data_IF_492864228144
#
_entry.id   IF_492864228144
#
_cell.length_a   1.000
_cell.length_b   1.000
_cell.length_c   1.000
_cell.angle_alpha   90.00
_cell.angle_beta   90.00
_cell.angle_gamma   90.00
#
_symmetry.space_group_name_H-M   'P 1'
#
loop_
_entity.id
_entity.type
_entity.pdbx_description
1 polymer ?
#
# COMPACT_ATOMS: atom_id res chain seq x y z
N UNK A 1 12.29 -20.53 17.62
CA UNK A 1 11.67 -20.29 17.09
C UNK A 1 11.40 -18.29 17.19
N UNK A 2 11.55 -17.45 16.15
CA UNK A 2 10.96 -15.82 16.18
C UNK A 2 9.78 -15.50 15.27
N UNK A 3 9.28 -14.59 16.12
CA UNK A 3 8.22 -13.77 15.44
C UNK A 3 8.30 -12.97 15.12
N UNK A 4 7.50 -11.90 13.95
CA UNK A 4 8.10 -11.07 13.50
C UNK A 4 6.92 -9.93 13.96
N UNK A 5 6.97 -8.58 13.95
CA UNK A 5 6.11 -7.59 14.06
C UNK A 5 5.84 -6.73 12.93
N UNK A 6 5.03 -7.32 12.05
CA UNK A 6 4.75 -6.28 10.77
C UNK A 6 3.79 -5.15 11.28
N UNK A 7 4.22 -4.47 10.95
CA UNK A 7 3.14 -2.89 11.00
C UNK A 7 2.57 -2.24 9.79
N UNK A 8 1.65 -1.95 8.97
CA UNK A 8 1.08 -0.74 8.59
C UNK A 8 0.78 0.29 8.47
N UNK A 9 1.30 1.16 8.05
CA UNK A 9 1.16 3.19 8.16
C UNK A 9 0.25 3.44 7.21
N UNK A 10 -1.27 3.76 7.43
CA UNK A 10 -1.85 4.00 6.14
C UNK A 10 -2.04 5.44 6.40
N UNK A 11 -3.19 6.16 5.41
CA UNK A 11 -3.35 7.09 5.82
C UNK A 11 -4.47 7.71 6.67
N UNK A 12 -5.22 6.31 6.84
CA UNK A 12 -6.08 6.32 7.79
C UNK A 12 -5.96 5.75 9.09
N UNK A 13 -4.78 4.59 9.06
CA UNK A 13 -5.06 3.82 10.10
C UNK A 13 -3.49 3.29 10.42
N UNK A 14 -3.01 3.18 11.42
CA UNK A 14 -2.03 2.35 11.74
C UNK A 14 -2.23 1.20 12.15
N UNK A 15 -2.13 -0.27 11.14
CA UNK A 15 -2.70 -1.36 11.86
C UNK A 15 -1.05 -2.55 12.15
N UNK A 16 -1.18 -3.34 13.16
CA UNK A 16 0.19 -3.95 13.73
C UNK A 16 -0.20 -5.48 14.09
N UNK A 17 0.76 -6.60 13.77
CA UNK A 17 0.37 -7.71 13.86
C UNK A 17 1.00 -8.48 13.85
N UNK A 18 1.24 -9.91 14.66
CA UNK A 18 2.89 -11.02 14.62
C UNK A 18 2.02 -11.65 13.80
N UNK A 19 3.60 -12.03 13.12
CA UNK A 19 3.64 -12.90 11.90
C UNK A 19 4.83 -14.19 12.42
N UNK A 20 4.31 -15.38 11.95
CA UNK A 20 4.69 -16.08 12.06
C UNK A 20 5.43 -17.03 10.79
N UNK A 21 6.89 -16.34 10.46
CA UNK A 21 7.44 -16.75 9.29
C UNK A 21 7.52 -18.34 9.01
N UNK A 22 7.31 -19.25 9.26
CA UNK A 22 6.99 -20.43 8.92
C UNK A 22 6.09 -21.04 8.24
N UNK A 23 4.73 -20.14 8.70
CA UNK A 23 3.60 -20.81 7.99
C UNK A 23 3.71 -19.24 7.16
N UNK A 24 4.06 -18.41 7.42
CA UNK A 24 3.32 -16.98 7.03
C UNK A 24 1.93 -16.66 7.45
N UNK A 25 0.96 -17.20 8.80
CA UNK A 25 0.12 -16.56 9.19
C UNK A 25 0.55 -15.67 10.14
N UNK A 26 -0.72 -14.22 10.48
CA UNK A 26 -1.04 -13.95 11.07
C UNK A 26 -1.77 -14.23 12.30
N UNK A 27 -1.04 -14.06 13.57
CA UNK A 27 -1.35 -14.47 14.97
C UNK A 27 -2.92 -13.51 14.82
N UNK A 28 -4.49 -13.75 14.62
CA UNK A 28 -5.92 -12.98 14.61
C UNK A 28 -5.94 -12.10 15.95
N UNK A 29 -5.35 -12.92 17.22
CA UNK A 29 -5.51 -12.33 18.27
C UNK A 29 -4.42 -11.51 19.31
N UNK A 30 -3.23 -11.10 18.42
CA UNK A 30 -2.45 -10.25 18.36
C UNK A 30 -2.47 -9.39 17.42
N UNK A 31 -3.55 -8.59 16.82
CA UNK A 31 -3.51 -7.31 15.93
C UNK A 31 -3.94 -6.22 16.88
N UNK A 32 -3.31 -5.08 16.68
CA UNK A 32 -3.23 -3.70 17.82
C UNK A 32 -4.08 -2.63 16.14
N UNK A 33 -4.77 -1.73 16.31
CA UNK A 33 -5.05 -0.97 15.30
C UNK A 33 -5.32 0.30 15.75
N UNK A 34 -4.85 1.76 15.50
CA UNK A 34 -5.36 2.85 15.61
C UNK A 34 -5.44 3.69 14.32
N UNK A 35 -6.46 4.08 14.46
CA UNK A 35 -7.07 5.47 13.57
C UNK A 35 -6.23 6.20 13.64
N UNK A 36 -6.34 6.86 12.32
CA UNK A 36 -5.26 8.40 11.57
C UNK A 36 -6.43 9.07 11.43
N UNK A 37 -6.31 10.58 11.64
CA UNK A 37 -6.70 11.72 10.81
C UNK A 37 -5.56 12.51 10.32
N UNK A 38 -6.29 13.13 9.11
CA UNK A 38 -5.47 14.21 8.79
C UNK A 38 -4.73 15.36 9.48
N UNK A 39 -5.66 15.64 10.21
CA UNK A 39 -5.34 16.66 11.14
C UNK A 39 -4.67 16.26 12.33
N UNK A 40 -3.85 15.24 12.56
CA UNK A 40 -3.01 14.48 13.62
C UNK A 40 -1.91 14.72 13.54
N UNK A 41 -1.48 15.75 15.01
CA UNK A 41 -0.47 16.32 14.93
C UNK A 41 1.17 15.01 14.91
N UNK A 42 1.96 15.57 14.85
CA UNK A 42 3.47 14.21 14.68
C UNK A 42 3.46 14.20 16.26
N UNK A 43 2.71 14.14 17.29
CA UNK A 43 3.31 13.76 18.08
C UNK A 43 1.74 12.86 18.66
N UNK A 44 0.56 13.11 18.25
CA UNK A 44 -0.48 11.92 18.10
C UNK A 44 0.13 10.99 17.23
N UNK A 45 0.35 11.07 16.32
CA UNK A 45 0.73 10.27 15.19
C UNK A 45 1.88 9.29 15.85
N UNK A 46 3.26 9.47 16.60
CA UNK A 46 4.09 9.10 16.67
C UNK A 46 3.64 7.51 17.91
N UNK A 47 2.53 8.54 18.86
CA UNK A 47 2.04 7.97 19.98
C UNK A 47 1.43 7.22 19.73
N UNK A 48 0.96 7.08 18.74
CA UNK A 48 -0.33 5.95 18.12
C UNK A 48 0.88 4.59 17.44
N UNK A 49 1.58 4.94 16.73
CA UNK A 49 2.94 4.00 16.25
C UNK A 49 2.95 3.18 17.66
N UNK A 50 3.97 4.20 18.58
CA UNK A 50 4.68 3.55 19.81
C UNK A 50 3.05 2.78 20.39
N UNK A 51 2.39 3.09 20.81
CA UNK A 51 0.80 1.93 21.59
C UNK A 51 1.12 0.86 20.94
N UNK A 52 1.03 0.66 19.45
CA UNK A 52 0.48 0.09 18.65
C UNK A 52 1.81 -1.44 18.65
N UNK A 53 2.77 -0.73 18.86
CA UNK A 53 3.82 -1.45 19.10
C UNK A 53 3.85 -2.62 20.56
N UNK A 54 3.53 -1.25 21.24
CA UNK A 54 3.80 -1.81 22.67
C UNK A 54 2.82 -2.59 23.16
N UNK A 55 1.94 -2.39 22.65
CA UNK A 55 0.08 -3.74 22.94
C UNK A 55 0.48 -4.78 22.19
N UNK A 56 1.52 -4.95 21.09
CA UNK A 56 1.77 -6.48 20.83
C UNK A 56 3.10 -6.79 21.13
N UNK A 57 3.99 -5.78 21.56
CA UNK A 57 5.17 -6.54 22.67
C UNK A 57 4.00 -7.10 24.16
N UNK A 58 3.71 -6.79 24.34
CA UNK A 58 2.95 -6.67 26.00
C UNK A 58 2.50 -8.78 25.70
N UNK A 59 2.12 -8.81 24.74
CA UNK A 59 1.45 -10.01 24.73
C UNK A 59 2.28 -11.08 24.31
N UNK A 60 3.50 -10.97 23.85
CA UNK A 60 4.81 -12.13 23.32
C UNK A 60 5.80 -11.41 24.22
N UNK A 61 6.75 -12.52 24.84
CA UNK A 61 8.02 -12.52 25.43
C UNK A 61 8.77 -11.82 23.86
N UNK A 62 9.29 -10.81 24.55
CA UNK A 62 10.66 -10.07 23.91
C UNK A 62 11.06 -11.35 22.97
N UNK A 63 11.97 -12.37 24.10
CA UNK A 63 12.79 -13.01 23.65
C UNK A 63 12.12 -13.86 21.82
N UNK A 64 11.38 -13.82 21.86
CA UNK A 64 10.36 -14.69 21.07
C UNK A 64 10.13 -13.38 19.94
N UNK A 65 10.72 -12.13 19.85
CA UNK A 65 10.43 -11.38 18.77
C UNK A 65 11.60 -11.84 18.06
N UNK A 66 11.72 -11.40 16.49
CA UNK A 66 13.49 -11.38 16.24
C UNK A 66 13.45 -9.81 15.34
N UNK A 67 12.07 -8.92 15.00
CA UNK A 67 12.14 -7.45 14.29
C UNK A 67 10.71 -6.84 14.51
N UNK A 68 11.27 -5.50 13.26
CA UNK A 68 9.80 -5.13 13.16
C UNK A 68 9.55 -4.70 11.49
N UNK A 69 8.91 -5.61 10.93
CA UNK A 69 9.16 -5.04 9.32
C UNK A 69 7.64 -3.62 9.85
N UNK A 70 7.99 -2.35 8.91
CA UNK A 70 6.91 -1.42 8.61
C UNK A 70 6.89 -0.99 7.37
N UNK A 71 5.64 -1.14 6.81
CA UNK A 71 5.57 -0.61 5.43
C UNK A 71 4.73 0.47 5.42
N UNK A 72 4.76 1.49 4.72
CA UNK A 72 4.17 2.92 4.98
C UNK A 72 4.95 3.59 3.24
N UNK A 73 3.68 4.44 3.04
CA UNK A 73 3.97 5.25 1.70
C UNK A 73 4.96 6.33 1.41
N UNK A 74 4.89 6.22 0.27
CA UNK A 74 6.80 7.22 -0.13
C UNK A 74 6.23 8.38 -0.58
N UNK A 75 7.10 9.55 -0.73
CA UNK A 75 8.61 8.54 -0.79
C UNK A 75 9.19 9.20 0.75
N UNK A 76 10.22 8.02 1.04
CA UNK A 76 10.41 7.77 2.64
C UNK A 76 12.12 6.85 1.79
N UNK A 77 13.24 7.65 2.63
CA UNK A 77 14.53 6.82 2.88
C UNK A 77 14.24 5.64 4.30
N UNK A 78 13.54 4.85 3.24
CA UNK A 78 13.32 3.74 3.71
C UNK A 78 14.73 2.77 4.79
N UNK A 79 15.71 3.03 4.25
CA UNK A 79 16.97 2.92 4.84
C UNK A 79 16.78 3.07 6.11
N UNK A 80 17.02 4.72 6.16
CA UNK A 80 17.22 5.35 7.91
C UNK A 80 15.46 5.64 8.38
N UNK A 81 14.45 5.37 8.02
CA UNK A 81 13.38 5.26 8.02
C UNK A 81 12.85 6.86 8.41
N UNK A 82 12.89 7.81 7.20
CA UNK A 82 12.79 9.07 7.31
C UNK A 82 12.03 9.62 6.90
N UNK A 83 10.85 10.26 6.91
CA UNK A 83 9.71 10.38 6.20
C UNK A 83 9.97 11.61 4.93
N UNK A 84 9.84 11.26 3.90
CA UNK A 84 10.07 12.56 3.03
C UNK A 84 8.79 12.95 2.33
N UNK A 85 7.36 12.39 3.02
CA UNK A 85 6.33 13.07 1.72
C UNK A 85 6.04 14.18 2.69
N UNK A 86 5.73 15.21 1.11
CA UNK A 86 5.52 16.77 1.42
C UNK A 86 4.26 16.42 0.40
N UNK A 87 3.78 18.10 0.90
CA UNK A 87 2.36 18.59 0.39
C UNK A 87 1.19 17.25 0.53
N UNK A 88 1.07 16.32 1.02
CA UNK A 88 -0.12 15.16 1.11
C UNK A 88 -0.46 15.98 3.01
N UNK A 89 -1.97 16.40 2.89
CA UNK A 89 -2.16 16.65 4.09
C UNK A 89 -2.48 15.79 5.51
N UNK A 90 -2.54 13.97 4.93
CA UNK A 90 -2.46 13.26 5.94
C UNK A 90 -1.08 12.64 6.54
N UNK A 91 -0.03 13.00 5.96
CA UNK A 91 1.24 12.57 6.44
C UNK A 91 2.35 14.39 6.89
N UNK A 92 1.76 15.54 6.18
CA UNK A 92 2.66 16.65 6.29
C UNK A 92 2.94 16.77 7.81
N UNK A 93 2.46 16.14 8.88
CA UNK A 93 3.03 16.71 10.42
C UNK A 93 3.97 15.25 10.49
N UNK A 94 4.73 14.30 9.34
CA UNK A 94 5.58 13.56 9.80
C UNK A 94 6.75 13.86 8.79
N UNK A 95 6.65 15.25 7.98
CA UNK A 95 8.13 15.35 7.07
C UNK A 95 9.12 15.53 7.59
N UNK A 96 10.24 15.05 7.48
CA UNK A 96 11.80 15.12 8.01
C UNK A 96 11.66 14.13 9.39
N UNK A 97 10.53 13.50 9.90
CA UNK A 97 10.51 12.79 11.19
C UNK A 97 11.36 11.44 10.87
N UNK A 98 12.46 11.13 11.39
CA UNK A 98 12.86 9.94 11.92
C UNK A 98 12.07 8.83 12.99
N UNK A 99 11.29 7.59 11.89
CA UNK A 99 10.62 7.03 12.47
C UNK A 99 11.09 5.85 13.52
N UNK A 100 12.27 5.37 13.01
CA UNK A 100 13.26 4.70 13.70
C UNK A 100 13.72 5.23 15.07
N UNK A 101 13.92 6.63 15.06
CA UNK A 101 14.70 6.88 16.61
C UNK A 101 13.10 6.81 17.54
N UNK A 102 12.06 7.29 16.86
CA UNK A 102 10.34 7.25 17.54
C UNK A 102 10.25 5.89 17.66
N UNK A 103 10.95 4.56 17.29
CA UNK A 103 10.17 3.20 17.29
C UNK A 103 11.42 2.98 18.67
N UNK A 104 12.55 3.44 18.46
CA UNK A 104 13.60 2.83 19.91
C UNK A 104 13.31 3.14 20.78
N UNK A 105 12.23 4.47 21.05
CA UNK A 105 11.70 4.48 22.48
C UNK A 105 10.80 3.75 23.08
N UNK A 106 10.78 2.57 22.45
CA UNK A 106 9.86 1.75 22.70
C UNK A 106 10.11 0.46 22.74
N UNK A 107 11.00 0.05 22.01
CA UNK A 107 11.49 -1.46 21.09
C UNK A 107 13.16 -1.13 21.18
N UNK A 108 13.62 -2.47 21.54
CA UNK A 108 14.83 -2.37 21.22
C UNK A 108 15.49 -3.62 19.84
N UNK A 109 14.44 -3.84 19.43
CA UNK A 109 14.38 -4.43 17.74
C UNK A 109 14.69 -4.23 17.09
N UNK A 110 15.50 -4.53 15.79
CA UNK A 110 15.92 -4.26 15.05
C UNK A 110 14.44 -3.92 13.99
N UNK A 111 14.28 -2.82 13.11
CA UNK A 111 13.14 -2.31 12.58
C UNK A 111 13.88 -2.21 11.12
N UNK A 112 13.08 -2.44 10.28
CA UNK A 112 13.17 -2.28 8.66
C UNK A 112 11.87 -1.45 8.32
N UNK A 113 12.08 -0.87 7.74
CA UNK A 113 11.12 -0.14 6.65
C UNK A 113 10.59 -0.39 5.15
N UNK A 114 9.98 -0.08 4.38
CA UNK A 114 9.80 -0.52 2.87
C UNK A 114 8.34 -0.11 2.86
N UNK A 115 8.25 0.27 1.61
CA UNK A 115 6.96 1.06 0.34
C UNK A 115 5.78 -0.03 0.70
N UNK A 116 4.66 0.53 1.45
CA UNK A 116 3.51 0.25 1.68
C UNK A 116 2.72 -1.27 0.36
N UNK A 117 3.56 -0.55 -1.18
CA UNK A 117 2.49 -1.46 -2.49
C UNK A 117 3.34 -2.67 -2.17
N UNK A 118 5.07 -2.20 -2.03
CA UNK A 118 5.76 -3.26 -1.97
C UNK A 118 5.99 -4.81 -0.95
N UNK A 119 4.95 -4.16 0.23
CA UNK A 119 5.13 -4.86 1.75
C UNK A 119 3.90 -5.16 1.01
N UNK A 120 2.76 -5.22 0.42
CA UNK A 120 1.48 -5.90 0.09
C UNK A 120 2.16 -6.95 -1.04
N UNK A 121 3.21 -6.70 -2.39
CA UNK A 121 3.45 -7.41 -2.92
C UNK A 121 4.44 -8.73 -2.20
N UNK A 122 5.21 -8.31 -1.34
CA UNK A 122 5.99 -9.37 -0.95
C UNK A 122 4.67 -10.12 -0.26
N UNK A 123 3.87 -9.97 0.45
CA UNK A 123 3.08 -10.84 1.56
C UNK A 123 1.93 -11.88 0.10
N UNK A 124 1.60 -10.90 -0.92
CA UNK A 124 1.23 -11.76 -2.36
C UNK A 124 2.09 -12.64 -2.95
N UNK A 125 3.52 -12.65 -2.67
CA UNK A 125 4.56 -14.06 -2.62
C UNK A 125 4.90 -14.81 -1.99
N UNK A 126 4.90 -14.71 -0.51
CA UNK A 126 4.82 -15.43 0.59
C UNK A 126 3.96 -15.93 1.01
N UNK A 127 2.37 -15.33 0.88
CA UNK A 127 0.84 -16.37 1.35
C UNK A 127 -0.03 -15.82 0.13
N UNK A 128 0.04 -14.99 -0.87
CA UNK A 128 -0.89 -14.60 -1.37
C UNK A 128 -0.75 -15.55 -3.06
N UNK A 129 -1.45 -14.90 -4.31
CA UNK A 129 -1.54 -15.11 -5.14
C UNK A 129 -0.69 -15.38 -6.09
N UNK A 130 0.85 -14.31 -5.83
CA UNK A 130 2.33 -14.22 -6.46
C UNK A 130 2.89 -15.59 -5.62
N UNK A 131 2.16 -16.46 -5.21
CA UNK A 131 2.78 -17.67 -4.61
C UNK A 131 3.68 -18.32 -5.74
N UNK A 132 4.80 -18.71 -5.28
CA UNK A 132 5.42 -20.00 -6.72
C UNK A 132 5.80 -19.47 -7.75
N UNK A 133 5.48 -17.57 -7.91
CA UNK A 133 6.25 -17.31 -9.43
C UNK A 133 7.28 -16.64 -9.35
N UNK A 134 7.53 -16.80 -10.48
CA UNK A 134 8.96 -16.47 -10.81
C UNK A 134 9.17 -14.45 -10.74
N UNK A 135 8.20 -14.25 -12.09
CA UNK A 135 8.32 -12.74 -11.98
C UNK A 135 6.49 -12.64 -11.80
N UNK A 136 6.39 -11.09 -11.27
CA UNK A 136 5.02 -10.72 -11.26
C UNK A 136 5.01 -9.48 -11.07
N UNK A 137 3.61 -8.62 -11.84
CA UNK A 137 3.86 -7.87 -11.08
C UNK A 137 2.32 -7.35 -10.23
N UNK A 138 2.26 -6.45 -9.48
CA UNK A 138 1.91 -6.01 -8.16
C UNK A 138 1.33 -5.08 -8.60
N UNK A 139 -0.34 -4.70 -8.46
CA UNK A 139 -0.82 -3.21 -8.55
C UNK A 139 -1.96 -3.16 -7.53
N UNK A 140 -1.91 -2.26 -6.56
CA UNK A 140 -2.74 -1.84 -5.98
C UNK A 140 -3.76 -0.44 -6.41
N UNK A 141 -4.99 -0.69 -6.44
CA UNK A 141 -5.78 0.71 -6.51
C UNK A 141 -6.37 0.54 -5.01
N UNK A 142 -6.38 1.81 -5.01
CA UNK A 142 -6.91 1.96 -3.64
C UNK A 142 -7.21 3.62 -3.92
N UNK A 143 -6.89 4.93 -2.89
CA UNK A 143 -6.88 6.48 -2.79
C UNK A 143 -5.73 6.49 -3.86
N UNK A 144 -4.78 5.91 -3.96
CA UNK A 144 -3.49 6.00 -5.52
C UNK A 144 -3.53 4.95 -5.94
N UNK A 145 -2.63 4.81 -6.74
CA UNK A 145 -2.09 3.43 -7.74
C UNK A 145 -0.84 3.08 -7.10
N UNK A 146 -0.44 1.94 -7.00
CA UNK A 146 0.45 1.45 -5.88
C UNK A 146 1.04 0.10 -6.67
N UNK A 147 1.95 0.27 -7.19
CA UNK A 147 2.80 -0.68 -7.60
C UNK A 147 4.50 -1.33 -7.73
N UNK A 148 4.16 -3.04 -7.93
CA UNK A 148 5.57 -3.28 -7.10
C UNK A 148 6.16 -4.53 -8.54
N UNK A 149 7.21 -4.78 -9.28
CA UNK A 149 7.64 -5.31 -9.46
C UNK A 149 8.51 -6.29 -8.91
N UNK A 150 7.60 -7.99 -9.11
CA UNK A 150 8.66 -8.76 -8.59
C UNK A 150 9.60 -9.78 -9.36
N UNK A 151 10.89 -10.08 -9.19
CA UNK A 151 11.16 -11.48 -9.30
C UNK A 151 11.90 -12.45 -8.15
N UNK A 152 11.28 -13.26 -7.92
CA UNK A 152 11.35 -14.28 -6.54
C UNK A 152 10.42 -13.35 -5.59
N UNK A 153 11.14 -13.37 -4.43
CA UNK A 153 11.38 -12.79 -3.66
C UNK A 153 11.98 -11.33 -3.30
N UNK A 154 12.42 -10.55 -4.52
CA UNK A 154 12.89 -9.81 -4.85
C UNK A 154 12.39 -8.23 -5.68
N UNK A 155 11.92 -6.82 -4.72
CA UNK A 155 11.36 -5.65 -5.40
C UNK A 155 12.21 -5.18 -6.05
N UNK A 156 11.95 -5.04 -7.43
CA UNK A 156 12.46 -4.73 -8.49
C UNK A 156 12.46 -3.01 -8.47
N UNK A 157 13.54 -2.14 -8.05
CA UNK A 157 13.73 -0.48 -7.60
C UNK A 157 14.39 -0.11 -9.20
N UNK A 158 15.34 -0.59 -9.94
CA UNK A 158 15.91 -0.20 -11.05
C UNK A 158 15.19 0.02 -11.87
N UNK A 159 15.44 1.43 -12.65
CA UNK A 159 15.25 1.48 -14.19
C UNK A 159 16.09 0.52 -14.92
N UNK A 160 15.28 0.06 -15.92
CA UNK A 160 15.55 -0.59 -16.58
C UNK A 160 14.38 -1.19 -17.70
N UNK A 161 15.03 -1.84 -18.55
CA UNK A 161 13.92 -1.95 -20.14
C UNK A 161 12.70 -2.87 -19.04
N UNK A 162 11.25 -2.02 -19.33
CA UNK A 162 10.34 -2.90 -18.76
C UNK A 162 9.45 -2.34 -17.28
N UNK A 163 10.74 -2.01 -17.00
CA UNK A 163 10.96 -1.94 -15.09
C UNK A 163 10.83 0.04 -15.12
N UNK A 164 10.06 0.47 -14.51
CA UNK A 164 10.20 2.08 -14.02
C UNK A 164 10.61 2.03 -13.05
N UNK A 165 11.26 3.35 -12.68
CA UNK A 165 12.46 3.58 -11.62
C UNK A 165 11.18 3.88 -10.27
N UNK A 166 12.03 2.27 -9.10
CA UNK A 166 11.27 1.99 -7.72
C UNK A 166 10.50 1.23 -8.38
N UNK A 167 9.98 0.71 -9.43
CA UNK A 167 9.00 -0.23 -10.44
C UNK A 167 7.75 0.41 -10.20
N UNK A 168 7.87 2.28 -9.77
CA UNK A 168 6.30 2.94 -9.21
C UNK A 168 5.51 2.94 -10.49
N UNK A 169 4.23 2.40 -11.24
CA UNK A 169 3.83 3.26 -12.10
C UNK A 169 2.64 4.34 -12.33
N UNK A 170 2.25 5.10 -10.66
CA UNK A 170 1.89 5.83 -10.50
C UNK A 170 2.00 7.32 -10.99
N UNK A 171 3.41 7.35 -11.05
CA UNK A 171 3.87 8.80 -12.14
C UNK A 171 4.37 8.67 -13.27
N UNK A 172 4.05 7.61 -14.14
CA UNK A 172 4.42 7.02 -15.12
C UNK A 172 2.97 8.34 -16.20
N UNK A 173 3.39 9.04 -16.97
CA UNK A 173 2.79 9.91 -18.20
C UNK A 173 1.67 9.05 -18.76
N UNK A 174 0.31 9.66 -18.61
CA UNK A 174 -0.71 8.85 -19.04
C UNK A 174 -1.87 9.99 -19.83
N UNK A 175 -2.03 9.92 -21.01
CA UNK A 175 -2.83 11.22 -21.75
C UNK A 175 -2.26 12.69 -21.11
N UNK A 176 -3.11 13.12 -20.48
CA UNK A 176 -3.19 14.72 -20.06
C UNK A 176 -2.63 14.83 -18.73
N UNK A 177 -2.58 13.51 -17.60
CA UNK A 177 -1.70 13.50 -16.39
C UNK A 177 -1.01 12.44 -16.23
N UNK A 178 -1.08 12.28 -15.10
CA UNK A 178 -0.19 10.85 -14.39
C UNK A 178 -1.09 9.61 -14.65
N UNK A 179 -0.91 8.24 -14.55
CA UNK A 179 -1.62 7.34 -14.47
C UNK A 179 -2.04 7.35 -12.89
N UNK A 180 -2.09 7.72 -12.05
CA UNK A 180 -2.62 7.80 -10.59
C UNK A 180 -3.73 8.61 -10.79
N UNK A 181 -3.77 9.61 -11.75
CA UNK A 181 -5.01 10.29 -12.29
C UNK A 181 -6.04 9.48 -12.54
N UNK A 182 -5.72 8.52 -13.18
CA UNK A 182 -6.44 7.35 -13.88
C UNK A 182 -7.16 6.39 -13.01
N UNK A 183 -5.91 5.42 -12.63
CA UNK A 183 -6.33 4.87 -11.86
C UNK A 183 -6.42 4.51 -10.29
N UNK A 184 -7.18 5.21 -9.67
CA UNK A 184 -7.39 5.40 -8.60
C UNK A 184 -9.05 5.82 -7.99
N UNK A 185 -9.23 5.40 -6.61
CA UNK A 185 -10.78 5.56 -6.45
C UNK A 185 -11.13 6.91 -6.68
N UNK A 186 -10.47 7.80 -6.66
CA UNK A 186 -10.54 9.12 -7.14
C UNK A 186 -10.77 9.63 -8.60
N UNK A 187 -10.49 8.64 -9.16
CA UNK A 187 -11.15 8.81 -10.64
C UNK A 187 -12.12 8.59 -10.92
N UNK A 188 -13.06 7.37 -10.22
CA UNK A 188 -14.17 6.90 -10.44
C UNK A 188 -15.04 7.76 -9.45
N UNK A 189 -14.71 8.82 -8.57
CA UNK A 189 -15.65 9.38 -7.69
C UNK A 189 -15.84 11.35 -8.58
N UNK A 190 -14.41 11.02 -8.78
CA UNK A 190 -14.40 12.25 -9.80
C UNK A 190 -15.42 12.32 -11.18
N UNK A 191 -15.08 11.65 -11.92
CA UNK A 191 -15.64 11.22 -13.26
C UNK A 191 -17.35 10.89 -13.25
N UNK A 192 -17.54 10.14 -12.32
CA UNK A 192 -19.00 9.99 -11.90
C UNK A 192 -19.58 11.55 -11.39
N UNK A 193 -19.19 12.03 -10.55
CA UNK A 193 -19.72 13.27 -10.14
C UNK A 193 -19.88 14.35 -11.19
N UNK A 194 -18.64 14.15 -12.05
CA UNK A 194 -18.72 15.41 -13.60
C UNK A 194 -19.37 14.78 -14.18
N UNK A 195 -19.99 13.53 -14.85
CA UNK A 195 -20.96 13.02 -15.47
C UNK A 195 -22.33 13.47 -15.14
N UNK A 196 -22.69 12.85 -13.50
CA UNK A 196 -23.99 12.91 -13.05
C UNK A 196 -23.87 13.33 -11.71
N UNK A 197 -23.75 15.21 -11.93
CA UNK A 197 -23.96 16.03 -10.49
C UNK A 197 -24.64 16.14 -10.07
N UNK A 198 -26.46 15.70 -10.26
CA UNK A 198 -27.57 15.51 -9.71
C UNK A 198 -27.70 14.21 -8.63
N UNK A 199 -26.35 13.00 -9.00
CA UNK A 199 -26.25 12.26 -8.13
C UNK A 199 -25.29 11.82 -7.54
N UNK A 200 -24.73 12.77 -7.40
CA UNK A 200 -23.42 12.54 -6.70
C UNK A 200 -23.03 11.68 -5.78
N UNK A 201 -21.62 11.05 -5.39
CA UNK A 201 -21.18 9.97 -4.50
C UNK A 201 -20.45 10.54 -3.64
N UNK A 202 -19.66 9.95 -2.49
CA UNK A 202 -18.68 9.50 -2.00
C UNK A 202 -17.67 8.81 -2.04
N UNK A 203 -17.99 7.91 -2.42
CA UNK A 203 -17.00 6.60 -2.49
C UNK A 203 -16.93 5.66 -3.51
N UNK A 204 -16.22 5.32 -3.90
CA UNK A 204 -15.97 3.88 -5.56
C UNK A 204 -17.49 2.54 -4.91
N UNK A 205 -17.73 2.50 -3.76
CA UNK A 205 -18.41 0.95 -2.93
C UNK A 205 -19.70 1.93 -3.59
N UNK A 206 -20.27 3.14 -3.89
CA UNK A 206 -21.32 3.80 -3.99
C UNK A 206 -22.03 2.90 -6.06
N UNK A 207 -20.87 3.37 -6.06
CA UNK A 207 -21.02 3.02 -7.84
C UNK A 207 -20.78 1.68 -8.20
N UNK A 208 -20.09 0.91 -7.85
CA UNK A 208 -20.00 -0.57 -7.96
C UNK A 208 -21.52 -1.51 -7.38
N UNK A 209 -21.98 -0.78 -6.37
CA UNK A 209 -23.49 -1.07 -5.93
C UNK A 209 -24.43 -0.82 -7.24
N UNK A 210 -24.33 0.39 -7.53
CA UNK A 210 -25.10 0.65 -9.05
C UNK A 210 -25.02 0.00 -10.10
N UNK A 211 -23.66 -0.09 -10.44
CA UNK A 211 -22.94 -1.44 -11.19
C UNK A 211 -23.93 -2.64 -11.17
N UNK A 212 -24.13 -3.67 -10.00
CA UNK A 212 -23.91 -4.71 -9.56
C UNK A 212 -25.91 -4.52 -9.61
N UNK A 213 -26.41 -3.33 -9.31
CA UNK A 213 -28.01 -3.55 -9.50
C UNK A 213 -28.26 -2.79 -11.03
N UNK A 214 -27.74 -3.35 -11.81
CA UNK A 214 -27.91 -3.22 -13.17
C UNK A 214 -27.78 -1.37 -14.17
N UNK A 215 -27.63 -0.80 -12.92
CA UNK A 215 -26.87 0.77 -13.75
C UNK A 215 -25.87 0.38 -14.67
N UNK A 216 -26.22 0.79 -15.66
CA UNK A 216 -25.39 1.12 -17.16
C UNK A 216 -24.35 1.56 -17.20
N UNK A 217 -24.70 3.10 -16.81
CA UNK A 217 -23.44 4.17 -16.73
C UNK A 217 -23.27 3.70 -15.75
N UNK A 218 -22.93 3.47 -14.48
CA UNK A 218 -22.06 2.48 -14.07
C UNK A 218 -21.18 1.60 -14.03
N UNK A 219 -22.09 0.55 -14.85
CA UNK A 219 -21.10 -0.56 -15.56
C UNK A 219 -20.48 -0.20 -16.76
N UNK A 220 -20.79 0.88 -17.46
CA UNK A 220 -19.72 1.78 -18.24
C UNK A 220 -18.98 2.34 -17.81
N UNK A 221 -18.83 2.88 -16.65
CA UNK A 221 -17.75 3.43 -16.00
C UNK A 221 -16.59 2.47 -15.69
N UNK A 222 -17.04 0.93 -15.35
CA UNK A 222 -16.02 0.45 -15.02
C UNK A 222 -14.95 -0.42 -15.94
N UNK A 223 -15.98 -0.16 -17.16
CA UNK A 223 -15.25 -1.15 -18.59
C UNK A 223 -14.64 0.14 -19.43
N UNK A 224 -14.88 1.19 -19.50
CA UNK A 224 -14.25 2.69 -19.74
C UNK A 224 -12.68 2.56 -18.65
N UNK A 225 -12.64 2.07 -17.37
CA UNK A 225 -11.54 1.82 -16.44
C UNK A 225 -10.81 1.00 -16.80
N UNK A 226 -11.19 -0.51 -16.92
CA UNK A 226 -10.81 -1.54 -17.44
C UNK A 226 -9.48 -1.34 -18.58
N UNK A 227 -11.09 -1.04 -19.88
CA UNK A 227 -10.23 -0.85 -21.03
C UNK A 227 -8.89 0.33 -20.57
N UNK A 228 -9.34 1.24 -20.69
CA UNK A 228 -7.68 2.27 -19.94
C UNK A 228 -6.51 1.33 -19.38
N UNK A 229 -6.99 0.80 -18.12
CA UNK A 229 -6.31 -0.24 -17.60
C UNK A 229 -5.25 -1.32 -18.17
N UNK A 230 -5.70 -1.39 -19.16
CA UNK A 230 -5.12 -2.40 -20.20
C UNK A 230 -4.29 -2.25 -20.99
N UNK A 231 -4.94 -1.02 -21.61
CA UNK A 231 -4.15 0.26 -22.68
C UNK A 231 -2.90 0.58 -21.91
N UNK A 232 -2.78 0.84 -20.84
CA UNK A 232 -1.94 1.59 -19.69
C UNK A 232 -0.78 0.47 -19.53
N UNK A 233 -1.41 -0.85 -18.81
CA UNK A 233 -0.30 -1.50 -18.85
C UNK A 233 0.00 -2.83 -19.26
N UNK A 234 -0.17 -2.64 -20.53
CA UNK A 234 -0.19 -3.77 -21.34
C UNK A 234 1.74 -3.63 -21.92
N UNK A 235 2.30 -2.26 -22.61
CA UNK A 235 3.51 -2.34 -22.43
C UNK A 235 4.41 -2.86 -21.18
N UNK A 236 4.06 -2.46 -20.03
CA UNK A 236 4.81 -3.34 -19.06
C UNK A 236 5.10 -4.45 -19.10
N UNK A 237 3.65 -5.20 -19.20
CA UNK A 237 3.37 -7.13 -18.99
C UNK A 237 4.24 -7.27 -20.73
N UNK A 238 4.22 -6.51 -21.50
CA UNK A 238 4.96 -7.56 -23.02
C UNK A 238 6.78 -7.17 -22.68
N UNK A 239 7.02 -6.38 -21.79
CA UNK A 239 8.76 -5.92 -21.66
C UNK A 239 9.32 -7.19 -20.37
N UNK A 240 8.53 -6.19 -19.26
CA UNK A 240 8.81 -6.85 -17.85
C UNK A 240 8.41 -8.80 -17.92
N UNK A 241 7.57 -9.28 -18.85
CA UNK A 241 6.66 -10.87 -18.99
C UNK A 241 6.40 -11.22 -17.58
N UNK A 242 5.86 -10.78 -17.25
CA UNK A 242 5.54 -11.54 -15.80
C UNK A 242 4.73 -12.88 -15.84
N UNK A 243 4.55 -13.83 -15.26
CA UNK A 243 3.80 -15.11 -14.88
C UNK A 243 2.57 -14.90 -14.80
N UNK A 244 2.22 -13.54 -13.51
CA UNK A 244 1.18 -13.13 -13.31
C UNK A 244 1.12 -11.26 -12.79
N UNK A 245 0.08 -10.83 -12.88
CA UNK A 245 -0.46 -9.56 -12.86
C UNK A 245 -1.60 -9.80 -11.92
N UNK A 246 -1.12 -9.11 -10.43
CA UNK A 246 -2.00 -9.19 -9.50
C UNK A 246 -2.76 -8.08 -8.90
N UNK A 247 -3.77 -7.83 -8.74
CA UNK A 247 -4.65 -6.29 -8.88
C UNK A 247 -5.93 -6.58 -7.46
N UNK A 248 -4.80 -5.70 -6.63
CA UNK A 248 -5.52 -5.73 -5.63
C UNK A 248 -5.77 -4.06 -4.53
N UNK A 249 -6.05 -3.95 -3.69
CA UNK A 249 -6.40 -2.62 -2.85
C UNK A 249 -7.99 -2.61 -2.06
N UNK A 250 -8.07 -1.74 -2.48
CA UNK A 250 -9.86 -1.27 -1.37
C UNK A 250 -10.54 -1.15 -2.29
#
# INVERSE_FOLDING_TARGET
MKYYLGIDIGGTHIKGGIVNPLTNDIHQNMISHEELKATDSTLSVTTKIRKVIAEIQNRIPLSKLGGIGIAMPGPCDYAKGIVAIYGVPKFQSLFGLNLKEEIKKVSSLNTVFINDASAYALGEYYAGAAKDTSRSIIVTIGTGLGSTFLENDTVLNELTEGIPEHGYLYNIPYRDGMADDYFSTRWFVNTWNMLFPDKKVTGVKEIALRASNGDNNAQSLFENFASNFVEFITPFLLNFKPEKLIIGGN
#
